data_IF_001588823082
#
_entry.id   IF_001588823082
#
_cell.length_a   1.000
_cell.length_b   1.000
_cell.length_c   1.000
_cell.angle_alpha   90.00
_cell.angle_beta   90.00
_cell.angle_gamma   90.00
#
_symmetry.space_group_name_H-M   'P 1'
#
loop_
_entity.id
_entity.type
_entity.pdbx_description
1 polymer ?
#
# COMPACT_ATOMS: atom_id res chain seq x y z
N UNK A 1 4.34 -30.97 18.05
CA UNK A 1 3.17 -30.20 19.17
C UNK A 1 3.47 -28.99 19.78
N UNK A 2 2.19 -28.63 18.74
CA UNK A 2 2.35 -26.96 19.19
C UNK A 2 1.92 -26.45 20.69
N UNK A 3 2.07 -25.79 21.65
CA UNK A 3 0.93 -25.35 22.83
C UNK A 3 0.14 -24.56 21.54
N UNK A 4 -1.16 -24.46 22.01
CA UNK A 4 -2.03 -23.12 21.78
C UNK A 4 -1.82 -22.29 22.84
N UNK A 5 -0.96 -20.89 22.17
CA UNK A 5 -1.20 -19.76 23.00
C UNK A 5 -2.49 -18.89 23.14
N UNK A 6 -2.47 -19.69 24.74
CA UNK A 6 -3.66 -18.79 25.27
C UNK A 6 -3.55 -17.07 25.56
N UNK A 7 -4.46 -16.81 24.56
CA UNK A 7 -4.93 -15.57 24.51
C UNK A 7 -5.86 -15.12 25.30
N UNK A 8 -5.63 -13.55 25.85
CA UNK A 8 -6.53 -13.69 26.65
C UNK A 8 -8.14 -13.16 26.33
N UNK A 9 -8.95 -13.64 27.18
CA UNK A 9 -9.93 -13.92 26.53
C UNK A 9 -10.75 -12.36 25.70
N UNK A 10 -10.07 -11.06 26.39
CA UNK A 10 -10.39 -10.00 25.18
C UNK A 10 -9.78 -9.87 24.25
N UNK A 11 -8.70 -10.73 23.62
CA UNK A 11 -8.36 -11.13 22.63
C UNK A 11 -9.42 -12.09 21.68
N UNK A 12 -9.70 -12.50 22.40
CA UNK A 12 -10.78 -13.85 21.70
C UNK A 12 -12.15 -12.99 21.36
N UNK A 13 -12.44 -12.86 22.08
CA UNK A 13 -13.51 -11.82 22.17
C UNK A 13 -13.51 -10.67 21.06
N UNK A 14 -12.48 -10.22 20.45
CA UNK A 14 -11.74 -9.02 19.82
C UNK A 14 -11.81 -9.80 18.39
N UNK A 15 -10.95 -10.74 18.10
CA UNK A 15 -10.94 -12.00 17.16
C UNK A 15 -12.37 -11.97 16.50
N UNK A 16 -13.44 -12.36 17.23
CA UNK A 16 -14.87 -12.45 16.58
C UNK A 16 -15.47 -11.86 15.89
N UNK A 17 -15.38 -9.96 16.81
CA UNK A 17 -15.53 -8.93 16.06
C UNK A 17 -14.80 -8.69 14.88
N UNK A 18 -13.95 -9.19 14.87
CA UNK A 18 -12.80 -8.55 13.40
C UNK A 18 -13.71 -9.38 12.45
N UNK A 19 -13.42 -10.58 12.92
CA UNK A 19 -13.99 -11.60 11.82
C UNK A 19 -15.77 -11.51 11.32
N UNK A 20 -16.27 -11.03 12.36
CA UNK A 20 -17.93 -10.31 11.94
C UNK A 20 -17.83 -9.04 11.14
N UNK A 21 -17.01 -8.25 11.07
CA UNK A 21 -16.41 -6.98 10.13
C UNK A 21 -16.03 -7.55 8.74
N UNK A 22 -15.14 -8.17 8.51
CA UNK A 22 -14.36 -9.25 7.18
C UNK A 22 -16.04 -9.98 6.51
N UNK A 23 -16.72 -10.08 7.61
CA UNK A 23 -17.59 -10.76 6.71
C UNK A 23 -18.87 -10.09 6.33
N UNK A 24 -19.14 -8.72 6.88
CA UNK A 24 -19.81 -7.63 6.31
C UNK A 24 -19.37 -7.20 5.12
N UNK A 25 -18.08 -6.91 5.26
CA UNK A 25 -17.17 -6.24 3.94
C UNK A 25 -17.10 -7.21 2.59
N UNK A 26 -17.11 -8.96 3.17
CA UNK A 26 -17.60 -9.61 2.01
C UNK A 26 -18.76 -9.80 1.31
N UNK A 27 -20.13 -9.26 2.25
CA UNK A 27 -21.47 -9.72 1.89
C UNK A 27 -21.88 -7.97 0.75
N UNK A 28 -20.81 -6.74 1.60
CA UNK A 28 -20.73 -5.80 0.26
C UNK A 28 -20.44 -5.62 -0.94
N UNK A 29 -19.68 -6.77 -1.40
CA UNK A 29 -18.70 -7.16 -2.44
C UNK A 29 -19.55 -7.70 -3.56
N UNK A 30 -20.37 -8.46 -2.95
CA UNK A 30 -21.62 -9.27 -4.00
C UNK A 30 -22.15 -8.45 -4.83
N UNK A 31 -22.43 -8.67 -5.98
CA UNK A 31 -23.26 -8.02 -6.88
C UNK A 31 -24.99 -7.93 -5.88
N UNK A 32 -25.48 -6.77 -6.05
CA UNK A 32 -27.31 -6.30 -5.93
C UNK A 32 -27.30 -7.00 -4.55
N UNK A 33 -26.27 -6.51 -3.51
CA UNK A 33 -26.75 -6.37 -2.03
C UNK A 33 -26.95 -5.44 -1.56
N UNK A 34 -27.63 -4.79 -0.39
CA UNK A 34 -27.92 -3.64 0.42
C UNK A 34 -27.14 -3.90 1.41
N UNK A 35 -26.61 -3.28 2.09
CA UNK A 35 -25.72 -2.99 3.81
C UNK A 35 -26.91 -3.62 4.24
N UNK A 36 -26.44 -4.71 5.21
CA UNK A 36 -26.79 -5.64 5.88
C UNK A 36 -27.06 -4.79 7.53
N UNK A 37 -28.18 -3.44 7.47
CA UNK A 37 -27.85 -2.78 8.75
C UNK A 37 -28.24 -3.62 10.40
N UNK A 38 -29.02 -4.27 10.39
CA UNK A 38 -28.90 -4.53 11.64
C UNK A 38 -27.67 -5.53 12.20
N UNK A 39 -27.15 -5.82 11.16
CA UNK A 39 -25.64 -6.89 11.27
C UNK A 39 -24.95 -5.59 11.97
N UNK A 40 -24.38 -4.79 10.80
CA UNK A 40 -23.56 -3.97 11.18
C UNK A 40 -24.13 -2.93 12.76
N UNK A 41 -25.56 -2.25 12.79
CA UNK A 41 -25.76 -1.83 14.32
C UNK A 41 -25.51 -2.90 15.73
N UNK A 42 -25.09 -4.12 15.40
CA UNK A 42 -25.39 -4.69 15.74
C UNK A 42 -23.50 -5.40 16.63
N UNK A 43 -23.18 -5.32 15.03
CA UNK A 43 -21.29 -5.36 15.27
C UNK A 43 -20.75 -3.72 15.98
N UNK A 44 -21.38 -2.23 15.39
CA UNK A 44 -20.98 -1.26 16.29
C UNK A 44 -21.05 -1.44 17.95
N UNK A 45 -22.13 -2.11 18.59
CA UNK A 45 -22.31 -2.09 19.88
C UNK A 45 -21.54 -2.98 20.60
N UNK A 46 -21.15 -4.42 19.74
CA UNK A 46 -20.13 -4.84 20.51
C UNK A 46 -19.01 -4.54 20.26
N UNK A 47 -18.45 -3.76 19.44
CA UNK A 47 -17.30 -2.76 19.60
C UNK A 47 -17.12 -1.96 20.24
N UNK A 48 -18.04 -1.12 20.82
CA UNK A 48 -18.36 -0.01 22.12
C UNK A 48 -18.04 -0.58 23.45
N UNK A 49 -18.69 -2.00 23.01
CA UNK A 49 -18.83 -2.16 24.76
C UNK A 49 -17.30 -2.77 25.16
N UNK A 50 -16.65 -3.77 24.15
CA UNK A 50 -15.34 -4.20 24.27
C UNK A 50 -14.24 -3.09 23.92
N UNK A 51 -14.43 -1.80 23.30
CA UNK A 51 -13.52 -0.81 23.43
C UNK A 51 -13.56 0.22 24.69
N UNK A 52 -14.64 0.29 25.52
CA UNK A 52 -14.73 0.41 26.67
C UNK A 52 -14.25 -0.34 27.86
N UNK A 53 -14.36 -1.24 27.70
CA UNK A 53 -13.65 -2.28 28.82
C UNK A 53 -12.07 -2.53 28.58
N UNK A 54 -11.35 -1.90 27.61
CA UNK A 54 -10.06 -2.18 26.92
C UNK A 54 -9.34 -1.31 27.26
N UNK A 55 -7.76 -1.17 28.26
CA UNK A 55 -6.87 -0.57 28.69
C UNK A 55 -6.45 0.39 27.70
N UNK A 56 -6.39 1.40 27.89
CA UNK A 56 -5.31 2.87 26.96
C UNK A 56 -4.35 2.24 27.10
N UNK A 57 -3.26 1.56 26.43
CA UNK A 57 -1.76 1.45 26.56
C UNK A 57 -1.60 2.32 25.60
N UNK A 58 -0.36 3.41 25.19
CA UNK A 58 -0.14 3.95 24.46
C UNK A 58 1.37 3.84 24.02
N UNK A 59 2.07 3.27 24.94
CA UNK A 59 3.55 3.00 24.81
C UNK A 59 3.66 1.59 25.41
N UNK A 60 3.20 0.26 24.14
CA UNK A 60 3.33 -1.05 24.67
C UNK A 60 4.78 -1.49 25.54
N UNK A 61 5.04 -2.50 26.28
CA UNK A 61 6.25 -2.84 26.59
C UNK A 61 6.87 -3.89 26.52
N UNK A 62 5.77 -4.65 26.29
CA UNK A 62 5.62 -6.10 25.99
C UNK A 62 4.45 -6.60 24.47
N UNK A 63 4.24 -7.93 23.93
CA UNK A 63 3.43 -8.28 22.93
C UNK A 63 2.49 -8.32 23.64
N UNK A 64 1.59 -8.43 24.93
CA UNK A 64 0.51 -8.69 25.25
C UNK A 64 0.19 -7.29 25.45
N UNK A 65 0.69 -6.07 25.75
CA UNK A 65 0.39 -5.11 25.81
C UNK A 65 0.28 -4.28 24.15
N UNK A 66 1.07 -4.81 23.25
CA UNK A 66 1.03 -4.37 22.26
C UNK A 66 -0.87 -5.48 21.16
N UNK A 67 -0.53 -6.49 21.60
CA UNK A 67 -1.91 -7.05 20.91
C UNK A 67 -2.90 -6.38 21.76
N UNK A 68 -2.87 -5.56 22.87
CA UNK A 68 -4.26 -4.97 23.58
C UNK A 68 -4.10 -4.03 22.84
N UNK A 69 -3.18 -3.34 22.71
CA UNK A 69 -3.08 -1.40 21.77
C UNK A 69 -4.00 -1.73 20.88
N UNK A 70 -3.23 -2.80 19.90
CA UNK A 70 -3.36 -2.54 18.39
C UNK A 70 -5.10 -3.09 18.07
N UNK A 71 -5.72 -4.21 18.93
CA UNK A 71 -6.96 -4.64 18.53
C UNK A 71 -7.73 -3.69 19.56
N UNK A 72 -7.67 -2.60 20.34
CA UNK A 72 -8.25 -1.34 20.85
C UNK A 72 -8.30 -0.48 19.60
N UNK A 73 -7.21 -0.06 19.16
CA UNK A 73 -7.39 0.81 17.75
C UNK A 73 -7.72 0.27 16.54
N UNK A 74 -7.76 -1.03 16.49
CA UNK A 74 -8.39 -1.47 15.49
C UNK A 74 -10.22 -1.83 15.66
N UNK A 75 -10.34 -1.60 16.58
CA UNK A 75 -12.32 -1.86 16.64
C UNK A 75 -12.25 0.14 16.68
N UNK A 76 -11.87 0.68 17.34
CA UNK A 76 -11.86 2.04 17.20
C UNK A 76 -12.52 2.13 15.41
N UNK A 77 -11.52 2.26 14.65
CA UNK A 77 -11.05 2.38 13.28
C UNK A 77 -12.14 1.46 12.52
N UNK A 78 -12.31 0.20 13.08
CA UNK A 78 -13.78 -0.44 12.11
C UNK A 78 -15.01 -0.38 12.43
N UNK A 79 -15.00 0.58 13.89
CA UNK A 79 -16.02 1.27 14.50
C UNK A 79 -16.23 2.19 13.75
N UNK A 80 -15.91 3.35 13.73
CA UNK A 80 -16.15 4.70 12.71
C UNK A 80 -16.32 4.52 11.31
N UNK A 81 -15.31 3.46 10.79
CA UNK A 81 -15.85 3.28 8.98
C UNK A 81 -17.31 2.59 8.78
N UNK A 82 -17.53 1.64 9.81
CA UNK A 82 -19.09 1.05 9.94
C UNK A 82 -19.74 1.76 9.98
N UNK A 83 -19.57 3.26 11.28
CA UNK A 83 -20.64 3.54 11.53
C UNK A 83 -20.92 5.21 10.61
N UNK A 84 -19.95 5.54 9.76
CA UNK A 84 -19.80 6.26 8.71
C UNK A 84 -20.98 5.55 8.06
N UNK A 85 -21.38 4.95 7.45
CA UNK A 85 -22.45 4.15 6.52
C UNK A 85 -23.66 4.21 7.25
N UNK A 86 -23.74 4.72 8.55
CA UNK A 86 -25.31 4.81 8.97
C UNK A 86 -25.42 6.49 9.63
N UNK A 87 -24.75 7.00 9.99
CA UNK A 87 -24.92 8.57 10.12
C UNK A 87 -24.78 9.23 9.15
N UNK A 88 -25.70 10.30 9.40
CA UNK A 88 -26.34 11.62 8.73
C UNK A 88 -25.39 12.72 8.61
N UNK A 89 -24.32 12.75 9.83
CA UNK A 89 -22.80 13.90 9.55
C UNK A 89 -21.73 13.37 9.37
N UNK A 90 -21.57 14.01 8.21
CA UNK A 90 -19.95 14.08 7.73
C UNK A 90 -18.69 13.53 8.96
N UNK A 91 -18.13 12.98 9.33
CA UNK A 91 -16.69 12.78 10.27
C UNK A 91 -15.84 14.36 9.71
N UNK A 92 -15.27 14.68 11.21
CA UNK A 92 -14.11 15.50 10.62
C UNK A 92 -13.04 15.50 10.45
N UNK A 93 -12.00 15.71 9.85
CA UNK A 93 -10.52 15.59 9.55
C UNK A 93 -9.84 14.98 10.46
N UNK A 94 -10.08 15.69 11.41
CA UNK A 94 -9.02 14.77 12.67
C UNK A 94 -9.61 13.57 13.14
N UNK A 95 -11.35 13.31 13.33
CA UNK A 95 -11.66 12.19 13.07
C UNK A 95 -11.12 11.06 12.72
N UNK A 96 -11.16 11.56 11.07
CA UNK A 96 -10.78 10.80 10.26
C UNK A 96 -9.71 10.24 10.12
N UNK A 97 -8.65 10.95 10.41
CA UNK A 97 -7.17 10.77 10.76
C UNK A 97 -6.61 9.97 11.67
N UNK A 98 -7.30 9.89 13.06
CA UNK A 98 -7.40 9.07 14.04
C UNK A 98 -7.89 7.77 13.83
N UNK A 99 -8.77 7.41 13.57
CA UNK A 99 -9.68 6.65 13.04
C UNK A 99 -8.40 5.67 12.24
N UNK A 100 -7.97 6.17 11.24
CA UNK A 100 -6.97 5.64 10.87
C UNK A 100 -5.83 5.35 10.64
N UNK A 101 -5.41 5.67 12.38
CA UNK A 101 -4.17 6.07 12.97
C UNK A 101 -2.83 6.76 12.30
N UNK A 102 -3.35 7.82 11.31
CA UNK A 102 -2.24 7.97 10.51
C UNK A 102 -1.44 9.25 11.34
N UNK A 103 0.16 8.85 11.38
CA UNK A 103 0.49 9.98 12.15
C UNK A 103 0.71 11.76 11.45
N UNK A 104 0.31 12.48 12.27
CA UNK A 104 0.14 13.81 11.84
C UNK A 104 0.83 14.39 11.39
N UNK A 105 2.42 13.92 11.86
CA UNK A 105 3.91 14.23 11.56
C UNK A 105 3.72 14.16 9.97
N UNK A 106 3.30 13.26 9.86
CA UNK A 106 3.75 12.35 8.01
C UNK A 106 2.54 13.30 7.16
N UNK A 107 1.91 13.30 7.56
CA UNK A 107 0.46 14.35 6.47
C UNK A 107 1.72 15.84 6.65
N UNK A 108 1.82 16.53 7.73
CA UNK A 108 2.34 17.82 7.93
C UNK A 108 3.97 17.73 6.98
N UNK A 109 4.52 16.57 6.65
CA UNK A 109 5.90 16.57 6.47
C UNK A 109 5.94 16.81 4.44
N UNK A 110 4.64 16.38 4.25
CA UNK A 110 4.47 16.52 2.85
C UNK A 110 4.44 17.67 2.40
N UNK A 111 4.47 18.87 2.80
CA UNK A 111 4.66 20.01 2.42
C UNK A 111 6.27 20.43 2.26
N UNK A 112 6.93 20.00 3.42
CA UNK A 112 8.31 20.42 3.14
C UNK A 112 9.29 19.37 1.93
N UNK A 113 8.54 17.92 2.10
CA UNK A 113 9.13 17.52 0.85
C UNK A 113 8.80 17.67 -0.76
N UNK A 114 7.70 17.87 -0.74
CA UNK A 114 7.13 18.32 -1.93
C UNK A 114 7.88 19.78 -2.41
N UNK A 115 8.74 21.16 -0.87
CA UNK A 115 9.17 22.26 -1.75
C UNK A 115 10.52 21.18 -1.90
N UNK A 116 11.36 20.39 -1.57
CA UNK A 116 12.68 19.77 -1.71
C UNK A 116 12.61 18.89 -2.76
N UNK A 117 11.33 18.07 -3.56
CA UNK A 117 11.68 17.86 -4.24
C UNK A 117 10.81 18.08 -5.87
N UNK A 118 10.29 19.27 -5.69
CA UNK A 118 10.09 19.56 -6.59
C UNK A 118 10.98 20.57 -8.15
N UNK A 119 12.37 20.65 -7.84
CA UNK A 119 13.39 20.31 -8.78
C UNK A 119 13.65 19.38 -8.95
N UNK A 120 14.23 18.23 -8.18
CA UNK A 120 14.62 17.11 -8.50
C UNK A 120 13.46 16.11 -9.39
N UNK A 121 13.03 16.54 -9.36
CA UNK A 121 11.54 15.97 -10.23
C UNK A 121 11.27 16.73 -11.32
N UNK A 122 11.44 17.67 -11.70
CA UNK A 122 11.40 18.19 -13.69
C UNK A 122 12.33 17.89 -14.18
N UNK A 123 13.86 17.95 -13.26
CA UNK A 123 15.20 17.26 -13.79
C UNK A 123 14.98 15.37 -14.29
N UNK A 124 14.05 14.89 -13.09
CA UNK A 124 13.74 13.50 -13.73
C UNK A 124 12.52 13.51 -14.76
N UNK A 125 11.72 14.08 -14.86
CA UNK A 125 10.93 14.45 -15.79
C UNK A 125 11.50 14.53 -17.22
N UNK A 126 12.42 15.69 -17.44
CA UNK A 126 13.33 15.93 -18.42
C UNK A 126 14.36 15.03 -18.66
N UNK A 127 14.95 14.12 -18.31
CA UNK A 127 15.32 12.71 -18.12
C UNK A 127 14.60 11.84 -19.23
N UNK A 128 13.68 11.21 -18.51
CA UNK A 128 12.17 11.15 -18.97
C UNK A 128 11.99 11.11 -20.35
N UNK A 129 11.77 12.61 -20.72
CA UNK A 129 11.32 13.01 -21.82
C UNK A 129 12.59 12.22 -22.89
N UNK A 130 13.94 13.15 -22.16
CA UNK A 130 14.74 12.65 -23.46
C UNK A 130 15.17 11.72 -23.93
N UNK A 131 14.83 10.37 -22.69
CA UNK A 131 15.14 9.06 -23.29
C UNK A 131 13.74 8.40 -24.31
N UNK A 132 12.57 9.29 -23.65
CA UNK A 132 11.37 8.73 -24.95
C UNK A 132 11.25 9.55 -25.84
N UNK A 133 12.03 10.95 -26.31
CA UNK A 133 12.33 11.10 -27.50
C UNK A 133 12.99 11.04 -28.69
N UNK A 134 14.35 10.40 -27.99
CA UNK A 134 15.34 9.54 -28.33
C UNK A 134 14.78 7.87 -28.58
N UNK A 135 14.00 7.74 -27.84
CA UNK A 135 13.47 5.76 -28.48
C UNK A 135 12.47 6.10 -29.13
N UNK A 136 12.42 6.69 -30.71
CA UNK A 136 10.94 6.95 -31.70
C UNK A 136 10.51 5.88 -31.67
N UNK A 137 10.39 4.74 -31.15
CA UNK A 137 9.93 3.73 -31.58
C UNK A 137 9.21 2.74 -30.08
N UNK A 138 9.17 3.14 -29.25
CA UNK A 138 8.72 2.42 -28.18
C UNK A 138 7.19 2.81 -28.20
N UNK A 139 6.64 2.29 -28.33
CA UNK A 139 5.04 2.53 -28.52
C UNK A 139 3.94 1.12 -27.48
N UNK A 140 3.08 1.72 -26.99
CA UNK A 140 1.87 0.59 -26.31
C UNK A 140 1.50 -0.79 -27.58
N UNK A 141 1.67 -1.32 -26.65
CA UNK A 141 1.54 -2.84 -28.16
C UNK A 141 -0.04 -2.85 -28.57
N UNK A 142 -0.33 -2.95 -29.43
CA UNK A 142 -1.92 -3.04 -29.39
C UNK A 142 -2.53 -4.17 -29.12
N UNK A 143 -2.99 -4.25 -28.25
CA UNK A 143 -3.48 -5.71 -27.43
C UNK A 143 -4.97 -6.32 -27.99
N UNK A 144 -5.78 -5.31 -28.96
CA UNK A 144 -6.61 -6.08 -30.07
C UNK A 144 -6.38 -6.69 -30.83
N UNK A 145 -5.00 -6.89 -31.19
CA UNK A 145 -5.05 -7.74 -32.44
C UNK A 145 -4.35 -9.43 -31.71
N UNK A 146 -4.96 -10.23 -31.71
CA UNK A 146 -5.22 -11.42 -31.30
C UNK A 146 -3.33 -12.26 -31.38
N UNK A 147 -2.57 -11.81 -32.33
CA UNK A 147 -1.33 -12.70 -32.55
C UNK A 147 -0.33 -11.76 -31.56
N UNK A 148 -0.13 -10.12 -31.66
CA UNK A 148 0.07 -9.52 -30.44
C UNK A 148 -0.14 -9.51 -29.12
N UNK A 149 -1.62 -10.12 -29.11
CA UNK A 149 -1.77 -9.92 -27.66
C UNK A 149 -1.08 -11.04 -26.84
N UNK A 150 -1.47 -12.40 -27.71
CA UNK A 150 -0.69 -13.58 -27.66
C UNK A 150 0.91 -13.63 -27.23
N UNK A 151 1.85 -12.80 -28.74
CA UNK A 151 3.45 -12.25 -28.02
C UNK A 151 3.37 -11.58 -26.58
N UNK A 152 2.91 -10.48 -26.68
CA UNK A 152 3.26 -9.67 -25.42
C UNK A 152 2.90 -10.05 -24.19
N UNK A 153 1.54 -11.38 -24.19
CA UNK A 153 1.26 -12.14 -22.84
C UNK A 153 2.19 -12.79 -22.79
N UNK A 154 2.88 -14.15 -23.53
CA UNK A 154 4.01 -14.87 -23.28
C UNK A 154 4.91 -14.03 -22.98
N UNK A 155 5.48 -13.42 -23.83
CA UNK A 155 6.57 -12.50 -22.83
C UNK A 155 6.53 -12.32 -21.62
N UNK A 156 5.79 -11.15 -21.62
CA UNK A 156 5.84 -11.08 -19.93
C UNK A 156 5.28 -11.77 -19.10
N UNK A 157 4.67 -12.90 -19.39
CA UNK A 157 4.91 -14.26 -18.46
C UNK A 157 5.76 -14.75 -18.44
N UNK A 158 6.83 -14.91 -19.03
CA UNK A 158 7.81 -15.77 -18.99
C UNK A 158 8.65 -14.62 -18.38
N UNK A 159 8.62 -13.64 -18.73
CA UNK A 159 9.93 -12.22 -17.77
C UNK A 159 9.44 -11.98 -15.99
N UNK A 160 7.90 -12.45 -15.88
CA UNK A 160 7.71 -12.62 -14.66
C UNK A 160 8.29 -13.89 -13.73
N UNK A 161 7.88 -15.04 -14.89
CA UNK A 161 8.38 -16.30 -13.86
C UNK A 161 9.85 -16.56 -13.81
N UNK A 162 10.91 -15.32 -14.93
CA UNK A 162 12.24 -15.85 -14.40
C UNK A 162 12.42 -15.10 -13.25
N UNK A 163 11.60 -13.61 -13.05
CA UNK A 163 12.28 -13.00 -12.18
C UNK A 163 11.63 -13.40 -10.65
N UNK A 164 10.48 -14.19 -10.62
CA UNK A 164 9.99 -14.46 -9.93
C UNK A 164 10.77 -16.22 -9.10
N UNK A 165 11.18 -17.09 -9.99
CA UNK A 165 12.00 -18.16 -9.96
C UNK A 165 13.43 -17.74 -9.35
N UNK A 166 14.09 -16.41 -9.89
CA UNK A 166 15.26 -15.73 -9.35
C UNK A 166 14.95 -15.01 -7.87
N UNK A 167 14.10 -14.41 -7.72
CA UNK A 167 13.84 -13.73 -6.54
C UNK A 167 13.34 -15.06 -5.05
N UNK A 168 12.70 -16.27 -5.46
CA UNK A 168 12.10 -17.02 -4.97
C UNK A 168 13.47 -17.87 -3.78
N UNK A 169 14.14 -17.42 -4.02
CA UNK A 169 15.81 -18.57 -3.15
C UNK A 169 16.08 -16.93 -2.27
N UNK A 170 16.00 -16.06 -2.86
CA UNK A 170 16.47 -15.12 -1.91
C UNK A 170 16.03 -14.07 -1.39
N UNK A 171 14.35 -13.82 -1.35
CA UNK A 171 13.38 -13.40 0.09
C UNK A 171 12.28 -14.48 -0.28
N UNK A 172 12.50 -16.24 -0.22
CA UNK A 172 11.99 -16.89 0.66
C UNK A 172 10.37 -16.79 -0.15
N UNK A 173 10.09 -16.85 -1.29
CA UNK A 173 9.03 -16.23 -1.59
C UNK A 173 8.10 -17.54 -2.54
N UNK A 174 8.81 -18.47 -2.36
CA UNK A 174 8.78 -19.84 -3.36
C UNK A 174 7.17 -20.43 -2.88
N UNK A 175 7.25 -20.26 -1.72
CA UNK A 175 5.44 -20.85 -0.91
C UNK A 175 4.75 -20.14 -0.86
N UNK A 176 4.55 -19.23 -1.32
CA UNK A 176 3.96 -17.28 -1.28
C UNK A 176 3.64 -17.87 -2.53
N UNK A 177 4.68 -17.86 -3.59
CA UNK A 177 3.74 -18.20 -5.31
C UNK A 177 3.32 -19.25 -5.49
N UNK A 178 3.04 -20.10 -4.87
CA UNK A 178 2.38 -21.87 -5.09
C UNK A 178 0.78 -21.44 -4.72
N UNK A 179 0.59 -19.91 -3.57
CA UNK A 179 -0.44 -20.20 -2.83
C UNK A 179 -1.46 -19.14 -3.64
N UNK A 180 -0.46 -18.40 -4.69
CA UNK A 180 -1.51 -17.73 -5.80
C UNK A 180 -1.72 -18.24 -6.60
N UNK A 181 -2.93 -17.74 -7.57
CA UNK A 181 -3.63 -18.14 -8.56
C UNK A 181 -2.85 -17.19 -9.52
N UNK A 182 -1.74 -17.00 -10.78
CA UNK A 182 -1.22 -16.19 -11.77
C UNK A 182 -2.37 -15.87 -12.85
N UNK A 183 -2.47 -14.85 -13.30
CA UNK A 183 -3.42 -14.53 -14.10
C UNK A 183 -2.80 -13.21 -15.15
N UNK A 184 -2.95 -13.04 -16.40
CA UNK A 184 -2.16 -12.04 -17.05
C UNK A 184 -3.54 -11.55 -17.54
N UNK A 185 -3.40 -10.23 -17.74
CA UNK A 185 -4.65 -9.22 -18.13
C UNK A 185 -4.33 -8.20 -19.21
N UNK A 186 -4.81 -7.84 -20.40
CA UNK A 186 -4.35 -7.54 -21.22
C UNK A 186 -5.40 -6.01 -21.47
N UNK A 187 -6.50 -6.15 -20.70
CA UNK A 187 -7.65 -5.11 -20.69
C UNK A 187 -7.29 -3.87 -19.44
N UNK A 188 -6.78 -4.94 -18.37
CA UNK A 188 -6.81 -3.72 -17.08
C UNK A 188 -5.21 -2.84 -17.51
N UNK A 189 -5.36 -1.81 -17.04
CA UNK A 189 -3.73 -1.58 -16.89
C UNK A 189 -3.07 -1.50 -15.17
N UNK A 190 -3.67 -1.94 -14.22
CA UNK A 190 -3.27 -2.19 -13.16
C UNK A 190 -2.61 -3.31 -13.05
N UNK A 191 -1.43 -3.37 -12.12
CA UNK A 191 -1.23 -5.14 -11.53
C UNK A 191 -1.45 -4.55 -10.43
N UNK A 192 -1.66 -6.18 -9.10
CA UNK A 192 -2.29 -6.01 -8.04
C UNK A 192 -2.22 -7.82 -7.45
N UNK A 193 -2.03 -7.60 -6.13
CA UNK A 193 -2.25 -8.69 -5.95
C UNK A 193 -3.56 -9.06 -4.86
N UNK A 194 -4.55 -10.29 -5.09
CA UNK A 194 -5.87 -9.69 -4.12
C UNK A 194 -5.78 -11.52 -3.44
N UNK A 195 -5.53 -10.93 -1.95
CA UNK A 195 -5.33 -11.59 -0.80
C UNK A 195 -6.67 -12.87 -0.78
N UNK A 196 -7.50 -12.13 -1.05
CA UNK A 196 -9.47 -12.94 -0.72
C UNK A 196 -9.46 -13.87 -1.50
N UNK A 197 -9.52 -13.54 -2.86
CA UNK A 197 -8.90 -14.71 -4.08
C UNK A 197 -7.88 -15.49 -4.25
N UNK A 198 -6.72 -15.02 -3.14
CA UNK A 198 -5.35 -15.72 -3.47
C UNK A 198 -4.68 -15.83 -4.91
N UNK A 199 -5.22 -14.49 -5.58
CA UNK A 199 -4.76 -13.88 -7.22
C UNK A 199 -3.94 -13.02 -6.98
N UNK A 200 -2.63 -13.51 -8.08
CA UNK A 200 -2.08 -12.03 -8.63
C UNK A 200 -2.37 -11.76 -10.10
N UNK A 201 -2.43 -10.38 -10.16
CA UNK A 201 -2.63 -10.39 -11.60
C UNK A 201 -1.64 -9.40 -12.12
N UNK A 202 -1.15 -9.39 -13.52
CA UNK A 202 -0.02 -8.35 -13.83
C UNK A 202 -0.92 -7.86 -15.64
N UNK A 203 -0.65 -6.73 -15.37
CA UNK A 203 -1.20 -5.82 -16.92
C UNK A 203 -0.02 -6.11 -18.08
N UNK A 204 -0.72 -6.76 -19.59
CA UNK A 204 0.54 -6.73 -20.39
C UNK A 204 1.15 -5.36 -20.91
N UNK A 205 -0.42 -4.45 -20.93
CA UNK A 205 -0.09 -3.13 -21.36
C UNK A 205 1.10 -1.98 -20.33
N UNK A 206 1.07 -2.81 -19.08
CA UNK A 206 2.19 -2.03 -18.23
C UNK A 206 3.57 -2.76 -18.89
N UNK A 207 3.59 -4.02 -18.62
CA UNK A 207 4.50 -4.68 -18.51
C UNK A 207 5.67 -4.82 -19.90
N UNK A 208 4.98 -4.52 -21.24
CA UNK A 208 5.27 -4.56 -22.68
C UNK A 208 5.17 -3.41 -23.38
N UNK A 209 5.78 -3.26 -24.75
CA UNK A 209 5.31 -1.98 -25.55
C UNK A 209 6.01 -2.63 -26.67
N UNK A 210 5.54 -2.21 -27.73
CA UNK A 210 6.12 -2.63 -29.44
C UNK A 210 7.11 -1.32 -29.78
N UNK A 211 7.94 -1.98 -31.10
CA UNK A 211 8.70 -1.26 -31.46
C UNK A 211 8.54 -1.78 -33.10
N UNK A 212 9.79 -1.12 -33.84
CA UNK A 212 9.89 -1.74 -35.58
C UNK A 212 9.88 -2.63 -35.43
N UNK A 213 10.84 -3.44 -34.73
CA UNK A 213 11.18 -4.45 -34.44
C UNK A 213 10.33 -5.91 -33.80
N UNK A 214 9.41 -5.57 -33.07
CA UNK A 214 8.55 -6.22 -32.40
C UNK A 214 7.78 -6.29 -31.21
N UNK A 215 7.33 -6.83 -30.48
CA UNK A 215 7.35 -6.96 -29.14
C UNK A 215 8.39 -6.98 -28.13
N UNK A 216 8.15 -6.01 -27.06
CA UNK A 216 9.42 -6.04 -26.05
C UNK A 216 8.97 -6.17 -24.70
N UNK A 217 9.68 -6.80 -23.38
CA UNK A 217 9.15 -6.55 -22.06
C UNK A 217 9.61 -5.20 -21.71
N UNK A 218 9.30 -4.70 -20.67
CA UNK A 218 9.37 -3.72 -19.77
C UNK A 218 10.14 -4.23 -18.75
N UNK A 219 11.20 -4.22 -18.27
CA UNK A 219 11.90 -4.79 -17.88
C UNK A 219 12.06 -3.80 -16.21
N UNK A 220 12.07 -2.73 -16.52
CA UNK A 220 11.85 -1.83 -15.14
C UNK A 220 10.34 -2.18 -14.29
N UNK A 221 9.59 -2.24 -15.20
CA UNK A 221 8.20 -2.74 -14.92
C UNK A 221 7.52 -3.99 -14.19
N UNK A 222 8.63 -4.52 -14.84
CA UNK A 222 8.17 -6.25 -14.39
C UNK A 222 8.75 -6.69 -13.07
N UNK A 223 10.18 -5.46 -13.27
CA UNK A 223 10.93 -5.36 -11.80
C UNK A 223 10.35 -5.07 -10.58
N UNK A 224 9.73 -3.95 -10.96
CA UNK A 224 8.99 -3.21 -9.92
C UNK A 224 7.61 -4.24 -9.16
N UNK A 225 6.64 -4.35 -10.45
CA UNK A 225 5.70 -5.35 -10.22
C UNK A 225 6.15 -6.38 -9.32
N UNK A 226 7.57 -7.22 -8.96
CA UNK A 226 7.61 -8.64 -8.80
C UNK A 226 7.98 -8.27 -7.82
N UNK A 227 8.76 -6.80 -7.89
CA UNK A 227 9.39 -6.41 -5.97
C UNK A 227 8.06 -6.37 -4.98
N UNK A 228 7.26 -4.81 -5.67
CA UNK A 228 6.21 -4.66 -5.25
C UNK A 228 4.63 -5.92 -4.93
N UNK A 229 4.17 -6.67 -5.56
CA UNK A 229 3.45 -7.67 -5.74
C UNK A 229 3.74 -8.84 -5.00
N UNK A 230 4.90 -9.45 -5.40
CA UNK A 230 5.13 -10.69 -4.85
C UNK A 230 5.78 -10.58 -3.52
N UNK A 231 7.16 -9.64 -4.43
CA UNK A 231 8.37 -9.54 -2.44
C UNK A 231 7.65 -8.87 -1.72
N UNK A 232 6.39 -7.45 -1.57
CA UNK A 232 5.60 -7.36 -0.43
C UNK A 232 4.67 -8.35 -0.44
N UNK A 233 3.23 -7.77 -1.03
CA UNK A 233 2.34 -8.01 -0.89
C UNK A 233 1.57 -9.40 -0.57
N UNK A 234 1.92 -10.30 -1.36
CA UNK A 234 2.19 -11.81 -0.86
C UNK A 234 2.86 -12.60 -0.35
N UNK A 235 4.04 -12.37 -0.25
CA UNK A 235 4.92 -12.59 0.54
C UNK A 235 4.26 -12.06 2.29
N UNK A 236 4.05 -11.04 2.43
CA UNK A 236 3.47 -10.20 3.70
C UNK A 236 2.26 -11.44 3.76
N UNK A 237 1.39 -11.33 2.94
CA UNK A 237 0.32 -12.42 3.02
C UNK A 237 0.53 -13.62 3.97
N UNK A 238 1.52 -14.72 3.11
CA UNK A 238 1.96 -15.64 3.45
C UNK A 238 2.36 -16.16 4.67
N UNK A 239 3.40 -15.13 4.74
CA UNK A 239 4.58 -15.01 6.57
C UNK A 239 3.30 -14.64 7.51
N UNK A 240 2.45 -14.15 7.15
CA UNK A 240 1.14 -13.58 8.21
C UNK A 240 0.10 -14.27 8.41
N UNK A 241 -0.09 -15.03 7.49
CA UNK A 241 -1.24 -16.09 7.55
C UNK A 241 -0.49 -17.43 8.19
N UNK A 242 0.79 -17.97 7.73
CA UNK A 242 1.48 -19.30 8.38
C UNK A 242 1.86 -18.58 9.66
N UNK A 243 1.99 -17.45 10.14
CA UNK A 243 2.69 -17.30 11.58
C UNK A 243 1.43 -17.86 12.72
N UNK A 244 1.86 -18.78 13.34
CA UNK A 244 1.18 -19.73 14.00
C UNK A 244 0.92 -18.69 15.75
N UNK A 245 1.58 -18.22 15.96
CA UNK A 245 1.61 -17.07 17.19
C UNK A 245 0.54 -15.60 17.20
N UNK A 246 0.58 -15.04 15.88
CA UNK A 246 -0.45 -14.26 16.22
C UNK A 246 -1.72 -14.06 16.16
N UNK A 247 -2.42 -13.40 16.70
CA UNK A 247 -3.73 -13.25 17.30
C UNK A 247 -4.52 -13.35 15.55
N UNK A 248 -6.13 -13.73 15.63
CA UNK A 248 -6.50 -13.56 14.43
C UNK A 248 -6.77 -12.57 13.93
N UNK A 249 -7.15 -11.43 14.14
CA UNK A 249 -7.41 -9.80 14.12
C UNK A 249 -6.01 -9.58 12.99
N UNK A 250 -4.65 -9.79 13.53
CA UNK A 250 -3.73 -9.42 12.79
C UNK A 250 -3.83 -10.17 11.77
N UNK A 251 -4.25 -11.21 11.33
CA UNK A 251 -3.78 -12.00 10.11
C UNK A 251 -5.28 -12.05 9.39
N UNK A 252 -6.44 -10.97 9.93
CA UNK A 252 -7.69 -10.43 9.23
C UNK A 252 -7.11 -9.25 8.22
N UNK A 253 -6.99 -9.27 7.19
CA UNK A 253 -6.50 -7.97 5.99
C UNK A 253 -8.22 -7.47 5.76
N UNK A 254 -8.45 -6.20 6.39
CA UNK A 254 -9.39 -5.14 6.18
C UNK A 254 -8.46 -4.09 5.46
N UNK A 255 -9.56 -3.24 4.76
CA UNK A 255 -9.18 -2.30 3.59
C UNK A 255 -9.15 -0.69 4.21
N UNK A 256 -9.34 -0.61 5.32
CA UNK A 256 -9.37 0.97 5.86
C UNK A 256 -7.77 1.21 6.72
N UNK A 257 -8.26 0.10 7.99
CA UNK A 257 -7.07 0.86 8.72
C UNK A 257 -5.50 0.02 8.72
N UNK A 258 -5.28 -1.01 7.71
CA UNK A 258 -4.11 -1.73 7.65
C UNK A 258 -3.14 -1.67 6.21
N UNK A 259 -4.10 -0.70 5.33
CA UNK A 259 -3.59 -0.62 3.94
C UNK A 259 -2.56 -0.17 3.58
N UNK A 260 -2.13 1.25 4.33
CA UNK A 260 -1.43 2.50 4.60
C UNK A 260 -0.11 1.27 4.79
N UNK A 261 0.32 0.76 5.65
CA UNK A 261 1.19 -0.59 6.00
C UNK A 261 1.32 -0.91 5.45
N UNK A 262 0.80 -2.12 4.58
CA UNK A 262 0.45 -3.34 3.66
C UNK A 262 1.57 -2.38 2.27
N UNK A 263 0.96 -1.01 2.04
CA UNK A 263 1.37 -0.66 0.80
C UNK A 263 3.22 0.17 1.06
N UNK A 264 3.42 0.23 2.19
CA UNK A 264 4.65 0.55 2.72
C UNK A 264 5.60 -0.39 2.87
N UNK A 265 5.23 -1.60 3.19
CA UNK A 265 5.86 -2.89 2.92
C UNK A 265 6.33 -3.10 1.96
N UNK A 266 5.31 -2.84 0.73
CA UNK A 266 5.37 -3.40 -0.67
C UNK A 266 6.09 -2.74 -1.64
N UNK A 267 6.34 -1.04 -0.70
CA UNK A 267 6.98 -0.30 -1.38
C UNK A 267 8.92 -0.71 -0.95
N UNK A 268 8.82 -0.93 0.09
CA UNK A 268 10.28 -1.08 0.94
C UNK A 268 10.53 -2.90 -0.23
N UNK A 269 9.90 -3.25 -0.15
CA UNK A 269 10.38 -4.56 -1.04
C UNK A 269 10.68 -4.32 -2.49
N UNK A 270 9.64 -3.65 -2.87
CA UNK A 270 10.15 -3.05 -4.21
C UNK A 270 11.38 -2.62 -4.82
N UNK A 271 11.99 -1.76 -3.44
CA UNK A 271 12.97 -0.92 -3.86
C UNK A 271 14.02 -1.86 -3.07
N UNK A 272 14.26 -2.95 -2.43
CA UNK A 272 15.11 -3.89 -2.04
C UNK A 272 15.51 -4.87 -2.92
N UNK A 273 14.35 -4.99 -4.30
CA UNK A 273 14.77 -5.58 -5.37
C UNK A 273 15.94 -5.32 -6.17
N UNK A 274 15.05 -3.96 -6.00
CA UNK A 274 16.51 -3.02 -7.50
C UNK A 274 17.78 -2.84 -6.42
N UNK A 275 17.95 -2.44 -5.01
CA UNK A 275 19.13 -3.00 -4.24
C UNK A 275 20.11 -3.97 -4.38
N UNK A 276 19.36 -5.33 -4.38
CA UNK A 276 20.02 -6.52 -4.67
C UNK A 276 20.42 -6.70 -5.74
N UNK A 277 19.57 -6.40 -7.08
CA UNK A 277 20.42 -6.75 -8.34
C UNK A 277 21.08 -5.68 -8.45
N UNK A 278 21.21 -4.71 -8.14
CA UNK A 278 22.63 -4.04 -8.06
C UNK A 278 23.89 -4.37 -7.81
N UNK A 279 23.76 -4.91 -6.27
CA UNK A 279 24.82 -5.33 -5.58
C UNK A 279 25.21 -7.09 -6.67
N UNK A 280 24.19 -7.71 -6.83
CA UNK A 280 25.04 -9.02 -7.40
C UNK A 280 24.31 -9.00 -8.97
N UNK A 281 25.37 -8.81 -9.66
CA UNK A 281 25.69 -8.14 -11.01
C UNK A 281 25.07 -9.72 -11.92
N UNK A 282 25.29 -10.60 -11.06
CA UNK A 282 25.79 -12.05 -11.92
C UNK A 282 24.10 -12.84 -11.96
N UNK A 283 23.42 -12.19 -10.88
CA UNK A 283 21.70 -12.77 -10.35
C UNK A 283 20.81 -11.70 -11.94
N UNK A 284 21.42 -10.42 -11.59
CA UNK A 284 20.63 -9.59 -13.17
C UNK A 284 21.09 -10.85 -13.99
N UNK A 285 22.19 -10.52 -14.44
CA UNK A 285 22.30 -11.45 -15.61
C UNK A 285 21.61 -12.91 -15.70
N UNK A 286 21.21 -13.38 -14.75
CA UNK A 286 20.20 -14.71 -14.86
C UNK A 286 18.97 -14.66 -15.23
N UNK A 287 18.30 -13.19 -15.28
CA UNK A 287 17.29 -12.39 -15.89
C UNK A 287 16.83 -12.89 -17.12
N UNK A 288 18.08 -12.57 -17.75
CA UNK A 288 18.27 -12.22 -19.27
C UNK A 288 17.51 -11.21 -20.17
N UNK A 289 17.33 -10.33 -19.07
CA UNK A 289 17.49 -9.18 -19.93
C UNK A 289 18.43 -8.12 -21.11
N UNK A 290 17.60 -7.88 -21.92
CA UNK A 290 19.15 -7.21 -22.74
C UNK A 290 19.36 -5.97 -22.21
N UNK A 291 19.04 -5.22 -21.59
CA UNK A 291 19.40 -3.79 -21.27
C UNK A 291 20.19 -3.82 -20.16
N UNK A 292 21.70 -2.55 -20.36
CA UNK A 292 21.69 -2.30 -19.14
C UNK A 292 21.79 -2.56 -17.82
N UNK A 293 21.48 -2.73 -16.69
CA UNK A 293 20.99 -3.27 -15.24
C UNK A 293 20.74 -1.29 -14.63
N UNK A 294 22.10 -0.66 -15.31
CA UNK A 294 22.50 0.93 -14.73
C UNK A 294 21.27 1.49 -14.78
N UNK A 295 20.74 1.76 -16.58
CA UNK A 295 20.05 2.02 -17.46
C UNK A 295 18.65 2.45 -16.77
N UNK A 296 18.24 0.64 -16.27
CA UNK A 296 16.99 0.22 -15.65
C UNK A 296 16.91 0.70 -14.66
N UNK A 297 17.98 0.55 -13.49
CA UNK A 297 18.14 1.34 -11.99
C UNK A 297 17.80 2.91 -12.02
N UNK A 298 18.29 3.71 -12.99
CA UNK A 298 18.06 5.28 -13.29
C UNK A 298 16.49 5.27 -13.75
N UNK A 299 16.07 4.66 -14.71
CA UNK A 299 14.71 4.74 -14.76
C UNK A 299 14.03 4.57 -13.80
N UNK A 300 14.19 3.22 -12.99
CA UNK A 300 13.43 3.17 -11.81
C UNK A 300 13.46 4.30 -10.76
N UNK A 301 14.61 5.20 -10.48
CA UNK A 301 14.84 6.29 -9.77
C UNK A 301 13.94 7.40 -9.92
N UNK A 302 14.15 7.70 -11.50
CA UNK A 302 13.18 8.63 -12.40
C UNK A 302 11.89 8.61 -12.10
N UNK A 303 11.72 7.51 -12.19
CA UNK A 303 10.06 6.98 -12.21
C UNK A 303 9.22 6.87 -10.99
N UNK A 304 10.11 6.55 -9.91
CA UNK A 304 9.74 6.77 -8.69
C UNK A 304 9.63 7.81 -7.96
N UNK A 305 10.75 8.51 -8.04
CA UNK A 305 10.87 9.71 -7.73
C UNK A 305 9.28 10.80 -8.09
N UNK A 306 9.31 10.78 -9.76
CA UNK A 306 7.60 11.51 -10.39
C UNK A 306 6.54 10.30 -9.99
N UNK A 307 6.10 9.38 -9.92
CA UNK A 307 5.13 8.83 -9.30
C UNK A 307 4.75 9.47 -7.61
N UNK A 308 5.77 9.23 -6.72
CA UNK A 308 6.36 10.07 -5.08
C UNK A 308 5.52 11.19 -5.50
N UNK A 309 6.09 12.15 -6.00
CA UNK A 309 5.78 14.07 -6.05
C UNK A 309 4.24 13.91 -6.77
N UNK A 310 3.66 12.95 -7.91
CA UNK A 310 2.37 13.17 -8.13
C UNK A 310 1.17 12.42 -6.72
N UNK A 311 1.70 11.47 -6.00
CA UNK A 311 1.26 11.23 -4.49
C UNK A 311 1.29 12.08 -4.23
N UNK A 312 2.20 12.56 -3.70
CA UNK A 312 2.42 13.23 -2.39
C UNK A 312 1.63 14.41 -2.43
N UNK A 313 1.81 14.91 -3.55
CA UNK A 313 1.02 16.51 -4.44
C UNK A 313 -0.72 15.95 -3.81
N UNK A 314 -1.19 14.87 -4.58
CA UNK A 314 -2.54 14.53 -4.55
C UNK A 314 -3.27 14.52 -3.19
N UNK A 315 -1.96 13.90 -2.00
CA UNK A 315 -2.19 14.02 -0.61
C UNK A 315 -2.20 15.44 -0.06
N UNK A 316 -1.46 15.95 -0.59
CA UNK A 316 -1.21 17.36 -0.16
C UNK A 316 -2.60 18.24 -0.61
N UNK A 317 -2.63 17.43 -1.91
CA UNK A 317 -4.53 18.24 -2.12
C UNK A 317 -5.51 18.30 -1.19
N UNK A 318 -5.63 16.96 -0.63
CA UNK A 318 -6.57 16.44 -0.04
C UNK A 318 -6.61 16.84 1.15
N UNK A 319 -5.45 16.99 1.45
CA UNK A 319 -5.19 18.10 3.09
C UNK A 319 -5.79 19.04 3.48
N UNK A 320 -4.98 19.98 1.97
CA UNK A 320 -5.67 21.26 2.07
C UNK A 320 -7.06 21.86 2.02
N UNK A 321 -7.60 20.35 1.16
CA UNK A 321 -9.12 20.83 1.30
C UNK A 321 -9.97 20.52 2.13
N UNK A 322 -9.63 19.40 2.83
CA UNK A 322 -9.99 19.23 4.43
C UNK A 322 -10.04 20.13 5.37
N UNK A 323 -8.71 20.78 5.62
CA UNK A 323 -8.66 21.82 6.40
C UNK A 323 -9.31 23.09 5.81
N UNK A 324 -9.85 23.10 4.69
CA UNK A 324 -10.33 24.39 4.01
C UNK A 324 -12.31 24.36 3.92
N UNK A 325 -12.95 25.18 3.62
CA UNK A 325 -14.06 25.38 2.96
C UNK A 325 -13.94 25.17 1.56
N UNK A 326 -15.88 24.26 1.37
CA UNK A 326 -15.50 24.27 -0.60
C UNK A 326 -15.52 25.70 -1.19
N UNK A 327 -16.12 26.89 -0.66
CA UNK A 327 -15.74 27.98 -1.27
C UNK A 327 -14.94 29.07 -1.11
N UNK A 328 -13.96 28.03 -0.60
CA UNK A 328 -12.18 28.65 0.06
C UNK A 328 -11.26 28.86 -1.18
N UNK A 329 -11.85 28.65 -2.99
CA UNK A 329 -11.12 28.43 -3.40
C UNK A 329 -9.87 28.97 -3.87
N UNK A 330 -9.83 30.49 -3.17
CA UNK A 330 -8.58 31.42 -3.46
C UNK A 330 -7.31 30.90 -2.41
N UNK A 331 -8.21 30.66 -1.52
CA UNK A 331 -6.61 30.38 -0.16
C UNK A 331 -6.21 28.67 -0.70
N UNK A 332 -7.63 27.56 -1.27
CA UNK A 332 -6.83 26.52 -1.72
C UNK A 332 -6.06 26.65 -2.63
N UNK A 333 -5.72 27.59 -4.17
CA UNK A 333 -5.14 27.69 -5.00
C UNK A 333 -3.83 28.27 -4.76
N UNK A 334 -4.04 28.99 -3.83
CA UNK A 334 -2.55 29.75 -2.96
C UNK A 334 -1.62 28.86 -2.26
N UNK A 335 -2.25 27.62 -1.85
CA UNK A 335 -1.71 27.09 -1.11
C UNK A 335 -1.39 26.15 -1.96
N UNK A 336 -1.89 25.34 -2.89
CA UNK A 336 -1.24 24.56 -3.70
C UNK A 336 -0.53 24.83 -5.39
N UNK A 337 -0.27 25.88 -5.44
CA UNK A 337 0.57 26.59 -6.02
C UNK A 337 1.63 26.72 -6.57
N UNK A 338 2.59 26.62 -5.01
CA UNK A 338 3.99 26.82 -4.81
C UNK A 338 4.69 25.42 -5.21
N UNK A 339 3.75 24.04 -4.92
CA UNK A 339 4.01 22.20 -5.56
C UNK A 339 3.52 22.55 -6.77
N UNK A 340 2.59 22.76 -7.16
CA UNK A 340 2.59 22.73 -8.88
C UNK A 340 3.66 23.02 -9.79
N UNK A 341 3.73 21.70 -10.56
CA UNK A 341 4.95 21.80 -11.95
C UNK A 341 3.78 21.99 -13.02
N UNK A 342 2.41 21.87 -13.02
CA UNK A 342 1.85 22.08 -13.88
C UNK A 342 0.91 23.35 -13.70
N UNK A 343 1.10 24.90 -14.11
CA UNK A 343 0.17 25.83 -13.63
C UNK A 343 -1.44 25.58 -13.32
N UNK A 344 -2.14 24.72 -14.50
CA UNK A 344 -3.39 24.24 -14.37
C UNK A 344 -3.74 23.53 -13.07
N UNK A 345 -2.27 22.35 -12.32
CA UNK A 345 -3.08 21.58 -11.87
C UNK A 345 -4.23 21.89 -10.64
N UNK A 346 -3.20 22.99 -9.90
CA UNK A 346 -4.61 23.00 -9.01
C UNK A 346 -5.94 23.41 -9.06
N UNK A 347 -5.79 24.53 -9.59
CA UNK A 347 -7.28 24.56 -10.43
C UNK A 347 -8.48 23.43 -11.22
N UNK A 348 -7.69 22.23 -11.29
CA UNK A 348 -8.25 21.19 -12.00
C UNK A 348 -9.03 20.19 -10.64
N UNK A 349 -7.64 20.21 -9.70
CA UNK A 349 -7.48 19.28 -8.59
C UNK A 349 -8.41 19.95 -8.03
N UNK A 350 -9.14 20.94 -7.63
CA UNK A 350 -10.45 21.44 -6.88
C UNK A 350 -11.47 21.36 -7.57
N UNK A 351 -11.54 22.17 -8.60
CA UNK A 351 -12.41 21.07 -9.71
C UNK A 351 -12.99 20.17 -9.74
N UNK A 352 -12.24 19.08 -9.70
CA UNK A 352 -12.81 17.56 -9.45
C UNK A 352 -13.29 16.98 -8.61
N UNK A 353 -12.59 17.44 -7.08
CA UNK A 353 -13.20 17.13 -6.05
C UNK A 353 -14.11 17.99 -5.31
N UNK A 354 -14.68 18.79 -6.23
CA UNK A 354 -16.25 20.02 -5.93
C UNK A 354 -16.96 18.62 -5.49
N UNK A 355 -17.28 17.49 -5.80
CA UNK A 355 -18.54 16.86 -5.68
C UNK A 355 -18.20 15.63 -4.49
N UNK A 356 -16.86 15.61 -4.14
CA UNK A 356 -16.71 15.28 -2.61
C UNK A 356 -16.47 15.80 -1.63
N UNK A 357 -17.63 17.12 -1.17
CA UNK A 357 -18.15 17.56 -0.75
C UNK A 357 -19.40 17.34 0.23
N UNK A 358 -19.46 17.45 1.20
CA UNK A 358 -20.70 16.76 1.51
C UNK A 358 -21.39 18.14 1.82
N UNK A 359 -22.84 18.31 1.21
CA UNK A 359 -23.73 19.42 0.92
C UNK A 359 -24.16 19.78 2.42
N UNK A 360 -24.69 19.01 3.47
CA UNK A 360 -25.03 19.70 4.63
C UNK A 360 -24.23 20.22 5.53
N UNK A 361 -22.83 18.99 5.83
CA UNK A 361 -21.99 19.60 6.62
C UNK A 361 -20.67 20.78 6.00
N UNK A 362 -21.07 20.61 4.71
CA UNK A 362 -19.63 21.44 3.91
C UNK A 362 -18.32 20.95 4.48
N UNK A 363 -18.03 19.91 4.87
CA UNK A 363 -16.93 19.10 4.69
C UNK A 363 -16.29 17.94 3.52
N UNK A 364 -15.37 17.83 3.25
CA UNK A 364 -14.88 17.01 2.24
C UNK A 364 -15.27 15.60 2.77
N UNK A 365 -15.46 14.63 2.30
CA UNK A 365 -16.13 13.50 2.76
C UNK A 365 -15.41 12.60 3.22
N UNK A 366 -15.57 11.26 4.12
CA UNK A 366 -14.25 10.56 5.13
C UNK A 366 -13.31 9.57 3.75
N UNK A 367 -14.30 9.21 2.81
CA UNK A 367 -13.61 8.14 2.41
C UNK A 367 -12.44 8.79 1.40
N UNK A 368 -12.61 10.13 0.67
CA UNK A 368 -11.81 11.18 0.74
C UNK A 368 -10.66 11.39 1.81
N UNK A 369 -10.87 11.74 2.72
CA UNK A 369 -10.18 12.20 3.56
C UNK A 369 -8.51 10.43 3.69
N UNK A 370 -9.67 9.94 3.78
CA UNK A 370 -9.04 8.18 4.28
C UNK A 370 -7.97 7.47 2.89
N UNK A 371 -7.58 8.68 2.00
CA UNK A 371 -6.53 8.35 0.81
C UNK A 371 -4.91 9.04 1.53
N UNK A 372 -5.54 9.54 2.70
CA UNK A 372 -4.09 10.25 3.23
C UNK A 372 -3.40 9.28 4.21
N UNK A 373 -4.11 7.85 4.20
CA UNK A 373 -3.26 6.69 5.15
C UNK A 373 -2.32 6.50 4.18
N UNK A 374 -2.26 6.27 2.70
CA UNK A 374 -1.05 6.30 2.18
C UNK A 374 -0.05 7.17 2.47
N UNK A 375 -0.31 8.16 3.30
CA UNK A 375 1.39 9.16 3.41
C UNK A 375 2.43 8.60 4.68
N UNK A 376 1.62 7.27 5.22
CA UNK A 376 2.26 6.54 6.03
C UNK A 376 3.61 5.96 5.70
N UNK A 377 4.48 5.93 6.44
CA UNK A 377 5.57 5.39 5.96
C UNK A 377 6.61 4.58 7.32
N UNK A 378 5.35 3.94 8.31
CA UNK A 378 5.90 3.31 9.13
C UNK A 378 7.29 2.07 9.03
N UNK A 379 7.42 1.84 8.18
CA UNK A 379 8.54 0.99 7.76
C UNK A 379 10.03 1.82 7.05
N UNK A 380 10.09 2.71 6.25
CA UNK A 380 10.86 4.23 6.73
C UNK A 380 11.37 4.31 7.75
N UNK A 381 10.53 4.89 8.77
CA UNK A 381 10.72 5.24 10.00
C UNK A 381 11.50 3.81 10.79
N UNK A 382 10.95 2.63 10.87
CA UNK A 382 11.81 1.50 11.05
C UNK A 382 13.06 1.35 10.69
N UNK A 383 13.11 1.48 9.53
CA UNK A 383 14.29 1.27 8.64
C UNK A 383 15.57 1.74 8.98
N UNK A 384 15.39 3.39 8.91
CA UNK A 384 15.71 4.90 9.70
C UNK A 384 16.58 4.30 10.85
N UNK A 385 15.50 3.67 11.87
CA UNK A 385 15.89 3.61 13.36
C UNK A 385 16.96 2.34 13.40
N UNK A 386 16.60 1.31 12.82
CA UNK A 386 17.31 0.20 12.97
C UNK A 386 18.65 -0.28 12.97
N UNK A 387 19.84 -0.83 13.51
CA UNK A 387 21.22 -0.78 13.06
C UNK A 387 21.42 -1.62 11.82
N UNK A 388 21.98 -1.49 11.33
CA UNK A 388 22.61 -2.38 9.77
C UNK A 388 22.87 -3.61 9.49
N UNK A 389 22.90 -3.92 11.10
CA UNK A 389 23.34 -5.72 11.09
C UNK A 389 22.37 -6.21 11.43
N UNK A 390 21.24 -5.60 11.31
CA UNK A 390 19.90 -5.71 12.46
C UNK A 390 18.78 -5.68 11.22
N UNK A 391 19.48 -5.14 9.80
CA UNK A 391 18.14 -5.18 9.07
C UNK A 391 17.60 -6.17 8.21
N UNK A 392 18.12 -7.17 8.15
CA UNK A 392 17.47 -8.28 7.48
C UNK A 392 16.52 -9.22 8.69
N UNK A 393 16.65 -8.90 10.34
CA UNK A 393 15.89 -9.17 10.66
C UNK A 393 14.69 -8.15 11.40
N UNK A 394 14.92 -7.11 11.05
CA UNK A 394 13.49 -6.34 10.80
C UNK A 394 12.55 -6.19 9.52
N UNK A 395 13.26 -6.78 8.04
CA UNK A 395 12.66 -6.92 7.09
C UNK A 395 11.59 -8.31 7.78
N UNK A 396 12.44 -9.36 8.38
CA UNK A 396 11.44 -10.13 8.44
C UNK A 396 10.31 -10.04 9.20
N UNK A 397 10.18 -9.07 10.22
CA UNK A 397 9.34 -8.84 11.08
C UNK A 397 8.44 -7.62 10.57
N UNK A 398 8.61 -7.16 9.44
CA UNK A 398 7.80 -6.08 8.93
C UNK A 398 6.98 -6.86 8.04
N UNK A 399 6.76 -8.18 7.50
CA UNK A 399 6.12 -9.29 7.33
C UNK A 399 5.37 -9.66 7.68
N UNK A 400 5.39 -9.59 9.11
CA UNK A 400 4.84 -10.14 9.75
C UNK A 400 3.54 -9.69 10.55
N UNK A 401 1.82 -9.89 10.06
CA UNK A 401 1.03 -9.62 10.56
C UNK A 401 0.30 -8.22 10.16
N UNK A 402 -0.89 -7.75 10.29
CA UNK A 402 -1.63 -6.38 9.31
C UNK A 402 -1.68 -5.63 10.19
N UNK A 403 -1.01 -4.99 10.66
CA UNK A 403 -0.62 -4.05 12.03
C UNK A 403 -1.24 -2.52 11.24
N UNK A 404 -1.68 -1.58 11.95
CA UNK A 404 -1.59 -0.31 11.96
C UNK A 404 -0.16 0.17 11.83
N UNK A 405 0.07 1.48 11.58
CA UNK A 405 1.37 2.24 11.27
C UNK A 405 2.01 2.08 13.04
N UNK A 406 1.72 2.65 13.40
CA UNK A 406 2.22 2.76 15.09
C UNK A 406 2.26 1.26 15.60
N UNK A 407 1.46 0.63 15.53
CA UNK A 407 1.56 -0.67 16.37
C UNK A 407 2.73 -1.63 15.28
N UNK A 408 2.97 -1.37 13.83
CA UNK A 408 3.92 -2.20 12.99
C UNK A 408 5.57 -1.77 13.64
N UNK A 409 5.83 -0.32 14.34
CA UNK A 409 6.67 0.27 14.87
C UNK A 409 7.00 -0.69 16.39
N UNK A 410 6.00 -0.68 16.98
CA UNK A 410 6.21 -1.31 18.24
C UNK A 410 6.25 -2.31 18.28
N UNK A 411 5.97 -3.52 17.42
CA UNK A 411 6.05 -5.11 17.06
C UNK A 411 7.52 -4.61 16.36
N UNK A 412 8.22 -4.19 15.39
CA UNK A 412 9.55 -4.34 14.92
C UNK A 412 10.39 -4.18 16.81
N UNK A 413 10.37 -2.85 17.28
CA UNK A 413 11.11 -2.31 18.61
C UNK A 413 11.14 -3.52 19.66
N UNK A 414 9.90 -4.06 19.89
CA UNK A 414 9.64 -4.91 20.78
C UNK A 414 10.54 -6.03 20.80
N UNK A 415 10.24 -6.91 19.65
CA UNK A 415 11.13 -8.12 18.98
C UNK A 415 12.18 -8.27 18.69
N UNK A 416 12.69 -6.79 18.51
CA UNK A 416 14.50 -6.51 17.87
C UNK A 416 15.03 -6.23 19.55
N UNK A 417 14.06 -5.69 20.85
CA UNK A 417 14.84 -5.60 21.79
C UNK A 417 14.76 -6.89 22.80
N UNK A 418 14.35 -8.23 22.36
CA UNK A 418 14.04 -9.27 22.82
C UNK A 418 14.92 -10.55 21.93
N UNK A 419 16.13 -11.01 22.80
CA UNK A 419 17.16 -11.90 22.03
C UNK A 419 16.20 -13.34 21.70
N UNK A 420 15.91 -13.42 20.27
CA UNK A 420 14.45 -13.76 19.44
C UNK A 420 14.59 -15.73 20.42
N UNK A 421 13.13 -15.60 20.32
CA UNK A 421 12.04 -17.07 19.73
C UNK A 421 11.83 -16.25 18.19
N UNK A 422 12.55 -16.26 17.33
CA UNK A 422 12.54 -16.84 16.05
C UNK A 422 13.22 -18.41 15.59
#
# INVERSE_FOLDING_TARGET
MSERLQFSTEIERGNEIVNRVAAIERFRRQPDTLDPTKEIEQTIKQMEGLVTDFPVIVSPQNLDELYLAELRQRLVAEHASLSVDLMSETPTFEQVIAYNGIPIEDIESLEVWLAENREPVKEANKRKFERTANQKDRRPVHLGVDELNREASSLAKEAVERVIRAISEEFGVAEAVKMFKRYMDSWETRSFANWISNTVRWSTHKTTYMNEDGVFVDSNEIIRLVGHEFGGHVRHHVVTKMTSYLPSFLKTATDLPTSGTMESVAQHFESRLFTILKENPNFYQSLGFNEPFEDIYQRYLDDKLIADYIMKRFQFGIYTLAKSTQDDRKTQMEKLMPYAIEPWWPAKFINYEKDNWDQVSGRLISWRISELRYVADPVGRIMRSVPADRIEEAERLILTGYWMPQGLEDWVRINLATPSFI
#
